data_IF_972948009789
#
_entry.id   IF_972948009789
#
_cell.length_a   1.000
_cell.length_b   1.000
_cell.length_c   1.000
_cell.angle_alpha   90.00
_cell.angle_beta   90.00
_cell.angle_gamma   90.00
#
_symmetry.space_group_name_H-M   'P 1'
#
loop_
_entity.id
_entity.type
_entity.pdbx_description
1 polymer ?
#
# COMPACT_ATOMS: atom_id res chain seq x y z
N UNK A 1 -0.29 19.82 -0.45
CA UNK A 1 1.05 20.49 -0.09
C UNK A 1 1.87 19.37 0.38
N UNK A 2 3.24 19.76 0.55
CA UNK A 2 4.25 18.61 0.99
C UNK A 2 4.19 19.03 2.67
N UNK A 3 4.67 18.04 3.91
CA UNK A 3 4.71 17.42 4.79
C UNK A 3 6.23 17.58 4.84
N UNK A 4 6.78 17.88 6.04
CA UNK A 4 8.49 17.36 6.23
C UNK A 4 8.95 16.31 7.26
N UNK A 5 9.31 15.60 6.65
CA UNK A 5 9.78 14.30 7.61
C UNK A 5 11.59 14.59 7.93
N UNK A 6 12.13 14.23 9.13
CA UNK A 6 12.97 14.23 9.25
C UNK A 6 14.11 12.87 9.76
N UNK A 7 14.66 12.32 8.63
CA UNK A 7 15.25 11.27 8.44
C UNK A 7 17.06 11.00 9.15
N UNK A 8 17.47 10.17 10.35
CA UNK A 8 18.96 9.91 10.22
C UNK A 8 19.07 8.53 9.23
N UNK A 9 20.05 8.80 9.15
CA UNK A 9 20.98 8.19 7.84
C UNK A 9 22.40 8.45 7.72
N UNK A 10 22.99 7.36 7.39
CA UNK A 10 24.83 7.10 7.56
C UNK A 10 24.84 8.23 6.71
N UNK A 11 26.06 9.28 7.26
CA UNK A 11 26.80 10.32 6.84
C UNK A 11 27.68 9.76 5.01
N UNK A 12 27.70 8.80 4.78
CA UNK A 12 28.18 8.27 3.44
C UNK A 12 27.69 7.89 2.76
N UNK A 13 26.16 7.65 2.94
CA UNK A 13 24.77 7.41 2.25
C UNK A 13 24.62 8.91 1.56
N UNK A 14 24.78 9.85 2.33
CA UNK A 14 23.83 11.23 2.14
C UNK A 14 24.41 11.51 1.45
N UNK A 15 25.72 11.38 0.88
CA UNK A 15 26.28 11.89 0.00
C UNK A 15 26.29 11.26 -1.91
N UNK A 16 26.44 9.99 -1.35
CA UNK A 16 25.89 8.73 -2.26
C UNK A 16 24.67 9.52 -2.66
N UNK A 17 23.73 9.67 -1.81
CA UNK A 17 22.27 9.56 -2.81
C UNK A 17 21.86 10.78 -3.27
N UNK A 18 22.85 11.99 -2.78
CA UNK A 18 22.62 13.32 -3.52
C UNK A 18 23.60 13.12 -4.73
N UNK A 19 24.57 12.54 -5.21
CA UNK A 19 24.67 12.39 -6.17
C UNK A 19 24.26 11.39 -7.14
N UNK A 20 23.41 10.19 -6.60
CA UNK A 20 22.79 9.60 -7.86
C UNK A 20 21.35 10.28 -8.20
N UNK A 21 20.40 11.03 -7.39
CA UNK A 21 19.60 11.80 -7.22
C UNK A 21 20.08 12.49 -8.64
N UNK A 22 20.98 13.76 -9.06
CA UNK A 22 21.47 15.04 -9.28
C UNK A 22 21.55 13.80 -10.72
N UNK A 23 22.51 12.92 -10.63
CA UNK A 23 22.15 12.37 -12.22
C UNK A 23 21.29 11.77 -12.79
N UNK A 24 20.00 11.69 -12.06
CA UNK A 24 18.53 11.64 -12.45
C UNK A 24 18.01 12.82 -12.83
N UNK A 25 18.45 13.92 -12.32
CA UNK A 25 18.05 15.14 -12.36
C UNK A 25 16.49 15.58 -11.27
N UNK A 26 16.73 15.05 -10.31
CA UNK A 26 15.59 14.64 -9.00
C UNK A 26 16.72 15.21 -7.92
N UNK A 27 15.71 15.46 -6.70
CA UNK A 27 16.29 16.01 -5.64
C UNK A 27 16.52 14.16 -3.98
N UNK A 28 16.89 14.19 -3.80
CA UNK A 28 17.14 13.67 -2.59
C UNK A 28 15.38 13.37 -1.67
N UNK A 29 14.95 14.36 -1.67
CA UNK A 29 13.30 14.32 -1.46
C UNK A 29 12.76 13.47 -2.27
N UNK A 30 12.73 14.01 -3.56
CA UNK A 30 12.16 12.97 -4.56
C UNK A 30 12.14 11.57 -4.34
N UNK A 31 13.76 11.30 -4.92
CA UNK A 31 13.82 10.01 -4.60
C UNK A 31 13.76 8.90 -3.55
N UNK A 32 13.12 9.83 -2.29
CA UNK A 32 12.73 9.12 -0.87
C UNK A 32 11.18 8.95 -0.90
N UNK A 33 10.77 10.11 -1.63
CA UNK A 33 9.14 9.97 -2.04
C UNK A 33 8.82 8.97 -3.09
N UNK A 34 9.50 9.08 -3.81
CA UNK A 34 9.16 7.56 -5.16
C UNK A 34 9.93 6.11 -4.62
N UNK A 35 10.35 6.32 -3.89
CA UNK A 35 10.97 4.70 -3.12
C UNK A 35 9.63 4.26 -1.95
N UNK A 36 9.31 5.55 -1.00
CA UNK A 36 8.24 5.14 -0.18
C UNK A 36 6.96 4.79 -0.85
N UNK A 37 6.62 5.35 -1.54
CA UNK A 37 5.00 5.11 -2.66
C UNK A 37 5.06 3.89 -3.34
N UNK A 38 6.47 3.44 -3.99
CA UNK A 38 6.09 2.17 -4.24
C UNK A 38 6.51 0.75 -3.02
N UNK A 39 6.94 1.31 -1.99
CA UNK A 39 7.19 0.12 -0.89
C UNK A 39 5.93 0.08 -0.43
N UNK A 40 5.13 1.66 -0.19
CA UNK A 40 3.41 1.60 0.32
C UNK A 40 2.82 0.45 -0.21
N UNK A 41 2.63 0.62 -1.57
CA UNK A 41 1.99 0.03 -2.64
C UNK A 41 1.69 -1.32 -2.20
N UNK A 42 3.12 -1.48 -2.37
CA UNK A 42 3.15 -3.05 -2.09
C UNK A 42 2.55 -3.42 -0.46
N UNK A 43 2.80 -2.88 0.54
CA UNK A 43 2.41 -2.98 1.81
C UNK A 43 0.97 -2.72 2.06
N UNK A 44 0.33 -2.22 1.45
CA UNK A 44 -1.40 -2.28 1.35
C UNK A 44 -2.07 -3.41 0.91
N UNK A 45 -1.75 -4.60 2.02
CA UNK A 45 -2.44 -5.75 2.16
C UNK A 45 -3.37 -5.85 1.08
N UNK A 46 -3.63 -6.66 -0.02
CA UNK A 46 -3.81 -6.65 -1.36
C UNK A 46 -5.88 -6.89 -0.79
N UNK A 47 -6.72 -6.49 -1.43
CA UNK A 47 -7.73 -6.85 -1.42
C UNK A 47 -8.20 -8.03 -0.37
N UNK A 48 -7.89 -8.64 -1.09
CA UNK A 48 -8.07 -10.48 -0.36
C UNK A 48 -6.99 -10.63 0.89
N UNK A 49 -6.13 -9.64 1.12
CA UNK A 49 -5.23 -10.53 2.02
C UNK A 49 -5.94 -9.48 3.40
N UNK A 50 -6.75 -8.14 3.39
CA UNK A 50 -7.00 -7.20 3.98
C UNK A 50 -8.27 -7.59 4.52
N UNK A 51 -9.08 -8.37 3.47
CA UNK A 51 -10.59 -8.93 3.60
C UNK A 51 -10.62 -10.58 3.74
N UNK A 52 -10.05 -11.19 4.11
CA UNK A 52 -9.53 -12.60 4.31
C UNK A 52 -10.35 -13.10 5.66
N UNK A 53 -10.98 -13.56 5.64
CA UNK A 53 -11.70 -14.27 6.70
C UNK A 53 -12.52 -12.83 7.64
N UNK A 54 -12.76 -11.99 7.39
CA UNK A 54 -13.56 -10.96 7.82
C UNK A 54 -15.34 -10.86 6.68
N UNK A 55 -15.06 -10.68 5.65
CA UNK A 55 -16.12 -11.44 5.20
C UNK A 55 -17.28 -12.32 5.86
N UNK A 56 -18.14 -11.71 6.90
CA UNK A 56 -19.39 -12.64 6.77
C UNK A 56 -20.89 -12.28 5.72
N UNK A 57 -21.31 -13.56 5.87
CA UNK A 57 -22.68 -13.42 4.84
C UNK A 57 -23.20 -12.47 5.23
N UNK A 58 -23.77 -11.00 4.92
CA UNK A 58 -25.33 -10.98 5.74
C UNK A 58 -26.29 -11.43 5.28
N UNK A 59 -27.20 -12.05 6.24
CA UNK A 59 -28.25 -12.68 6.06
C UNK A 59 -29.11 -11.75 5.75
N UNK A 60 -30.00 -12.16 4.84
CA UNK A 60 -31.06 -10.79 4.88
C UNK A 60 -32.12 -12.18 4.03
N UNK A 61 -33.15 -11.64 4.12
CA UNK A 61 -34.95 -12.64 4.51
C UNK A 61 -34.80 -12.48 2.81
N UNK A 62 -34.45 -12.09 2.19
CA UNK A 62 -34.61 -12.18 0.50
C UNK A 62 -34.81 -13.40 -0.55
N UNK A 63 -35.77 -13.42 -1.20
CA UNK A 63 -35.97 -14.92 -1.88
C UNK A 63 -34.75 -15.30 -2.63
N UNK A 64 -33.88 -14.41 -3.59
CA UNK A 64 -32.55 -14.58 -3.84
C UNK A 64 -31.54 -15.10 -2.89
N UNK A 65 -31.34 -14.42 -1.76
CA UNK A 65 -30.41 -14.68 -0.85
C UNK A 65 -30.39 -16.52 -0.49
N UNK A 66 -32.19 -17.29 -0.33
CA UNK A 66 -32.32 -17.99 0.01
C UNK A 66 -32.14 -19.20 -0.98
N UNK A 67 -32.07 -18.82 -1.98
CA UNK A 67 -31.72 -19.75 -3.80
C UNK A 67 -30.03 -19.78 -3.95
N UNK A 68 -29.53 -18.06 -3.70
CA UNK A 68 -27.75 -18.50 -3.14
C UNK A 68 -27.55 -19.17 -2.35
N UNK A 69 -28.18 -19.25 -1.42
CA UNK A 69 -27.01 -20.22 0.27
C UNK A 69 -27.43 -21.39 -0.46
N UNK A 70 -28.94 -22.11 -0.95
CA UNK A 70 -28.75 -23.51 -1.23
C UNK A 70 -27.86 -23.68 -2.23
N UNK A 71 -27.72 -23.26 -3.42
CA UNK A 71 -27.04 -23.33 -4.39
C UNK A 71 -25.42 -23.30 -3.74
N UNK A 72 -24.95 -22.46 -3.45
CA UNK A 72 -23.27 -22.42 -2.74
C UNK A 72 -22.96 -23.53 -1.71
N UNK A 73 -24.39 -24.10 -0.67
CA UNK A 73 -24.10 -24.82 0.37
C UNK A 73 -23.09 -23.96 1.48
N UNK A 74 -23.81 -22.38 1.40
CA UNK A 74 -23.32 -21.07 2.08
C UNK A 74 -23.99 -21.81 3.82
#
# INVERSE_FOLDING_TARGET
MKTKINLTIDKELVSQSKEYARKKGESVSQLVEKLLRENIQDYEASFSKKWRGRFRLSEKDEERYKKLKQKLDL
#
